data_IF_707447464300
#
_entry.id   IF_707447464300
#
_cell.length_a   1.000
_cell.length_b   1.000
_cell.length_c   1.000
_cell.angle_alpha   90.00
_cell.angle_beta   90.00
_cell.angle_gamma   90.00
#
_symmetry.space_group_name_H-M   'P 1'
#
loop_
_entity.id
_entity.type
_entity.pdbx_description
1 polymer ?
#
# COMPACT_ATOMS: atom_id res chain seq x y z
N UNK A 1 2.59 2.94 -20.12
CA UNK A 1 1.42 2.69 -18.96
C UNK A 1 1.81 1.13 -17.89
N UNK A 2 2.07 1.17 -16.78
CA UNK A 2 2.20 0.46 -15.97
C UNK A 2 0.89 -0.06 -15.71
N UNK A 3 1.17 -1.49 -15.04
CA UNK A 3 -0.84 -2.31 -14.92
C UNK A 3 -1.25 -1.62 -13.79
N UNK A 4 -0.59 -1.25 -12.87
CA UNK A 4 -1.41 -0.12 -11.85
C UNK A 4 -2.45 0.71 -12.89
N UNK A 5 -1.50 1.59 -13.66
CA UNK A 5 -2.47 2.69 -14.54
C UNK A 5 -3.90 2.17 -15.00
N UNK A 6 -3.43 0.86 -15.91
CA UNK A 6 -4.47 -0.25 -15.92
C UNK A 6 -5.24 -0.49 -15.79
N UNK A 7 -5.02 -0.81 -14.54
CA UNK A 7 -5.99 -1.12 -13.27
C UNK A 7 -6.95 0.29 -12.95
N UNK A 8 -6.56 1.03 -13.04
CA UNK A 8 -7.24 2.25 -12.46
C UNK A 8 -7.76 3.12 -13.61
N UNK A 9 -7.65 2.56 -15.02
CA UNK A 9 -8.81 3.22 -16.01
C UNK A 9 -9.98 1.79 -16.21
N UNK A 10 -10.50 0.47 -15.37
CA UNK A 10 -10.88 -0.34 -14.99
C UNK A 10 -12.19 0.29 -14.27
N UNK A 11 -13.46 -0.28 -14.85
CA UNK A 11 -14.27 0.43 -13.79
C UNK A 11 -14.23 -0.10 -12.09
N UNK A 12 -15.15 0.77 -11.93
CA UNK A 12 -15.50 -0.30 -9.89
C UNK A 12 -14.30 0.35 -8.97
N UNK A 13 -14.68 0.35 -7.89
CA UNK A 13 -13.55 0.80 -6.64
C UNK A 13 -12.44 -0.07 -6.85
N UNK A 14 -11.09 0.18 -6.33
CA UNK A 14 -10.30 -0.91 -6.19
C UNK A 14 -9.91 -1.55 -4.31
N UNK A 15 -9.83 -2.84 -3.86
CA UNK A 15 -8.72 -3.05 -2.57
C UNK A 15 -7.78 -3.10 -3.19
N UNK A 16 -6.63 -2.50 -2.08
CA UNK A 16 -5.55 -2.81 -2.15
C UNK A 16 -5.26 -3.20 -1.12
N UNK A 17 -4.59 -4.46 -1.14
CA UNK A 17 -3.91 -5.26 0.15
C UNK A 17 -2.39 -5.05 0.39
N UNK A 18 -2.10 -4.65 1.83
CA UNK A 18 -0.62 -4.57 2.20
C UNK A 18 -0.53 -5.78 3.20
N UNK A 19 0.75 -6.41 2.83
CA UNK A 19 1.59 -7.48 3.45
C UNK A 19 3.22 -7.17 3.33
N UNK A 20 3.99 -6.85 4.68
CA UNK A 20 5.06 -7.53 4.93
C UNK A 20 6.10 -8.32 3.82
N UNK A 21 6.56 -8.23 3.36
CA UNK A 21 7.31 -9.31 2.81
C UNK A 21 7.90 -10.03 3.91
N UNK A 22 7.90 -11.94 3.73
CA UNK A 22 8.81 -12.50 4.47
C UNK A 22 7.44 -12.30 6.28
N UNK A 23 6.94 -12.11 6.23
CA UNK A 23 5.84 -12.25 7.50
C UNK A 23 4.14 -13.55 6.52
N UNK A 24 4.39 -14.59 7.57
CA UNK A 24 5.53 -14.59 8.98
C UNK A 24 6.66 -15.33 8.49
N UNK A 25 6.71 -15.86 7.19
CA UNK A 25 8.49 -16.14 6.57
C UNK A 25 7.91 -16.03 4.96
N UNK A 26 9.07 -15.98 4.09
CA UNK A 26 9.17 -15.35 3.29
C UNK A 26 8.22 -16.17 1.87
N UNK A 27 7.88 -17.77 2.25
CA UNK A 27 6.96 -18.75 1.72
C UNK A 27 5.90 -18.59 1.92
N UNK A 28 5.48 -18.05 3.39
CA UNK A 28 4.25 -18.12 3.54
C UNK A 28 3.56 -16.98 3.66
N UNK A 29 4.46 -16.06 3.35
CA UNK A 29 3.93 -13.93 2.81
C UNK A 29 3.63 -14.60 1.25
N UNK A 30 4.14 -15.29 0.28
CA UNK A 30 3.32 -15.92 -0.93
C UNK A 30 2.03 -16.43 -1.00
N UNK A 31 1.87 -17.11 -0.41
CA UNK A 31 1.02 -18.12 -0.07
C UNK A 31 -0.48 -17.01 0.44
N UNK A 32 0.11 -16.63 1.35
CA UNK A 32 -0.99 -15.24 1.95
C UNK A 32 -1.98 -13.90 0.74
N UNK A 33 -0.38 -13.48 0.16
CA UNK A 33 -0.77 -12.91 -1.00
C UNK A 33 -1.78 -13.48 -2.33
N UNK A 34 -1.50 -14.53 -2.41
CA UNK A 34 -2.34 -15.31 -2.83
C UNK A 34 -3.64 -15.53 -2.47
N UNK A 35 -3.81 -15.76 -1.51
CA UNK A 35 -5.05 -15.77 -1.12
C UNK A 35 -5.80 -14.57 -0.72
N UNK A 36 -5.06 -13.57 -1.01
CA UNK A 36 -5.59 -11.78 -0.77
C UNK A 36 -6.15 -11.75 -2.55
N UNK A 37 -5.31 -12.11 -3.13
CA UNK A 37 -6.15 -11.95 -4.99
C UNK A 37 -6.95 -12.78 -5.22
N UNK A 38 -6.92 -13.87 -5.10
CA UNK A 38 -8.32 -15.12 -4.82
C UNK A 38 -9.26 -14.42 -4.08
N UNK A 39 -9.16 -13.90 -3.02
CA UNK A 39 -10.41 -13.12 -2.29
C UNK A 39 -10.98 -11.73 -2.83
N UNK A 40 -10.12 -11.28 -4.16
CA UNK A 40 -10.52 -10.01 -4.67
C UNK A 40 -10.09 -9.14 -4.76
N UNK A 41 -8.62 -9.23 -3.65
CA UNK A 41 -7.69 -8.05 -3.62
C UNK A 41 -7.36 -7.51 -5.06
N UNK A 42 -7.60 -6.30 -5.54
CA UNK A 42 -6.82 -5.53 -6.99
C UNK A 42 -5.70 -5.63 -6.98
N UNK A 43 -4.58 -5.51 -6.19
CA UNK A 43 -3.59 -4.43 -6.51
C UNK A 43 -2.71 -4.80 -4.87
N UNK A 44 -1.62 -5.43 -4.61
CA UNK A 44 -0.98 -5.74 -3.56
C UNK A 44 0.19 -4.58 -3.74
N UNK A 45 0.21 -3.89 -1.83
CA UNK A 45 1.17 -3.45 -1.46
C UNK A 45 2.21 -4.31 -0.67
N UNK A 46 3.87 -4.81 -1.57
CA UNK A 46 4.55 -5.37 -0.68
C UNK A 46 5.40 -4.76 0.10
N UNK A 47 4.85 -4.58 1.93
CA UNK A 47 6.06 -4.42 2.26
C UNK A 47 7.59 -4.45 2.72
N UNK A 48 8.32 -3.64 2.44
CA UNK A 48 9.45 -3.76 2.99
C UNK A 48 9.96 -3.77 4.33
N UNK A 49 9.94 -4.48 5.04
CA UNK A 49 10.57 -4.88 6.48
C UNK A 49 11.88 -3.68 6.91
N UNK A 50 11.20 -2.85 8.04
CA UNK A 50 12.39 -1.75 8.05
C UNK A 50 12.43 -1.80 9.60
N UNK A 51 13.74 -1.15 10.42
CA UNK A 51 13.82 -1.25 11.78
C UNK A 51 12.90 0.24 12.10
N UNK A 52 13.24 1.08 11.59
CA UNK A 52 12.69 2.28 12.10
C UNK A 52 11.41 2.70 11.26
N UNK A 53 9.74 2.34 11.32
CA UNK A 53 9.01 2.68 10.71
C UNK A 53 8.81 3.72 11.70
N UNK A 54 7.93 5.20 10.75
CA UNK A 54 7.98 6.09 11.17
C UNK A 54 6.07 6.10 11.04
N UNK A 55 5.37 5.62 10.12
CA UNK A 55 4.36 5.40 10.01
C UNK A 55 3.42 4.71 10.06
N UNK A 56 4.13 3.35 10.59
CA UNK A 56 3.66 1.92 10.61
C UNK A 56 2.81 1.71 11.84
N UNK A 57 1.35 1.70 12.23
CA UNK A 57 0.91 0.81 13.09
C UNK A 57 1.18 -0.53 13.97
N UNK A 58 1.08 -0.59 15.38
CA UNK A 58 1.76 -1.34 15.94
C UNK A 58 2.00 -3.15 15.50
N UNK A 59 0.73 -3.16 14.83
CA UNK A 59 0.52 -4.33 14.08
C UNK A 59 1.75 -4.58 12.98
N UNK A 60 1.55 -3.29 12.01
CA UNK A 60 2.82 -4.03 10.90
C UNK A 60 4.07 -3.98 11.50
N UNK A 61 3.99 -2.86 12.35
CA UNK A 61 5.23 -2.82 13.32
C UNK A 61 6.23 -4.70 14.00
N UNK A 62 5.30 -4.77 14.79
CA UNK A 62 5.61 -6.18 14.78
C UNK A 62 5.56 -7.31 13.79
N UNK A 63 5.06 -7.16 12.11
CA UNK A 63 5.32 -8.08 11.47
C UNK A 63 5.89 -7.82 10.60
N UNK A 64 6.52 -6.84 10.24
CA UNK A 64 7.93 -6.02 9.97
C UNK A 64 9.56 -6.65 10.37
N UNK A 65 9.33 -6.45 12.26
CA UNK A 65 9.94 -7.06 13.29
C UNK A 65 10.21 -8.62 13.03
N UNK A 66 9.13 -9.11 13.23
CA UNK A 66 9.33 -11.06 13.02
C UNK A 66 9.79 -10.80 11.22
N UNK A 67 9.45 -10.20 10.34
CA UNK A 67 10.15 -10.71 9.27
C UNK A 67 11.78 -10.40 9.34
N UNK A 68 12.22 -9.20 9.88
CA UNK A 68 13.49 -8.75 10.04
C UNK A 68 14.38 -10.08 10.66
N UNK A 69 13.80 -10.29 11.89
CA UNK A 69 13.81 -11.37 12.72
C UNK A 69 14.10 -12.64 12.09
N UNK A 70 13.68 -13.12 11.40
CA UNK A 70 13.69 -14.18 10.10
C UNK A 70 14.91 -14.28 9.73
N UNK A 71 15.34 -13.05 8.90
CA UNK A 71 16.47 -12.29 8.47
C UNK A 71 16.22 -12.55 6.52
N UNK A 72 15.06 -11.93 6.70
CA UNK A 72 14.08 -11.14 5.36
C UNK A 72 14.80 -10.24 4.97
N UNK A 73 15.41 -10.38 3.47
CA UNK A 73 16.46 -10.00 2.94
C UNK A 73 15.59 -8.87 1.52
N UNK A 74 16.76 -8.14 1.12
CA UNK A 74 15.98 -7.29 -0.24
C UNK A 74 15.73 -8.06 -0.92
N UNK A 75 16.14 -9.12 -1.16
CA UNK A 75 16.32 -10.07 -2.44
C UNK A 75 14.95 -11.07 -2.37
N UNK A 76 14.81 -11.24 -1.05
CA UNK A 76 13.14 -11.75 -0.65
C UNK A 76 12.34 -11.16 -0.48
N UNK A 77 12.37 -9.85 -0.77
CA UNK A 77 11.57 -8.46 -1.46
C UNK A 77 10.80 -8.67 -2.40
N UNK A 78 12.20 -8.67 -3.63
CA UNK A 78 12.12 -8.45 -4.64
C UNK A 78 11.26 -9.70 -5.38
N UNK A 79 11.76 -11.09 -4.43
CA UNK A 79 11.25 -12.23 -5.37
C UNK A 79 9.57 -12.36 -4.76
N UNK A 80 9.31 -11.83 -3.92
CA UNK A 80 7.97 -11.62 -2.90
C UNK A 80 6.91 -10.98 -3.77
N UNK A 81 7.64 -9.57 -4.32
CA UNK A 81 7.10 -8.87 -5.26
C UNK A 81 6.89 -9.37 -6.56
N UNK A 82 7.87 -9.90 -7.50
CA UNK A 82 7.78 -10.50 -8.24
C UNK A 82 6.59 -11.40 -8.69
N UNK A 83 6.27 -12.44 -7.53
CA UNK A 83 5.34 -13.45 -7.24
C UNK A 83 3.98 -12.70 -7.02
N UNK A 84 3.38 -11.24 -6.45
CA UNK A 84 2.61 -10.83 -6.55
C UNK A 84 2.11 -10.13 -8.15
N UNK A 85 3.16 -9.55 -8.24
CA UNK A 85 3.49 -8.90 -10.07
C UNK A 85 2.61 -9.70 -11.09
N UNK A 86 2.93 -11.12 -10.51
CA UNK A 86 2.34 -12.13 -11.20
C UNK A 86 0.94 -12.61 -11.08
N UNK A 87 0.04 -12.12 -10.25
CA UNK A 87 -1.03 -12.30 -9.67
C UNK A 87 -2.03 -11.19 -10.09
N UNK A 88 -1.30 -10.02 -9.55
CA UNK A 88 -2.14 -7.98 -9.67
C UNK A 88 -1.35 -7.17 -9.27
N UNK A 89 -1.51 -6.25 -10.29
CA UNK A 89 -0.69 -5.09 -10.49
C UNK A 89 -0.10 -4.97 -9.08
N UNK A 90 1.06 -5.03 -8.23
CA UNK A 90 1.63 -4.57 -7.39
C UNK A 90 2.96 -3.36 -7.02
N UNK A 91 2.74 -3.20 -5.74
CA UNK A 91 3.45 -1.79 -5.95
C UNK A 91 4.68 -2.37 -4.27
N UNK A 92 5.69 -1.65 -4.17
CA UNK A 92 6.38 -1.68 -2.74
C UNK A 92 5.93 -0.39 -2.31
N UNK A 93 6.08 -0.83 -0.58
CA UNK A 93 5.73 0.07 0.23
C UNK A 93 6.87 0.18 1.17
N UNK A 94 8.04 1.31 1.06
CA UNK A 94 9.06 0.96 1.55
C UNK A 94 9.57 2.65 2.26
N UNK A 95 10.38 2.87 3.16
CA UNK A 95 11.24 4.14 3.42
C UNK A 95 12.23 4.56 3.06
N UNK A 96 12.81 5.82 3.26
CA UNK A 96 13.70 5.98 1.81
C UNK A 96 14.99 5.71 2.28
N UNK A 97 15.66 5.19 3.71
CA UNK A 97 16.74 4.86 3.93
C UNK A 97 17.07 3.07 3.24
N UNK A 98 16.14 2.31 3.40
CA UNK A 98 15.95 1.18 2.50
C UNK A 98 16.57 1.43 0.91
N UNK A 99 15.76 2.12 0.57
CA UNK A 99 16.02 2.70 -1.03
C UNK A 99 17.61 3.55 -1.06
N UNK A 100 18.31 4.52 -0.41
CA UNK A 100 19.32 5.00 -0.26
C UNK A 100 20.03 4.04 0.02
N UNK A 101 20.21 2.84 0.73
CA UNK A 101 21.30 1.78 1.04
C UNK A 101 21.29 0.85 -0.21
N UNK A 102 20.45 0.41 -0.76
CA UNK A 102 20.61 -0.75 -1.75
C UNK A 102 20.69 0.11 -3.07
N UNK A 103 20.80 1.41 -2.94
CA UNK A 103 21.22 2.22 -4.66
C UNK A 103 19.80 2.74 -5.49
N UNK A 104 19.71 3.83 -5.32
CA UNK A 104 18.06 4.65 -5.88
C UNK A 104 18.22 3.94 -7.13
N UNK A 105 18.98 4.13 -8.13
CA UNK A 105 18.96 3.63 -9.77
C UNK A 105 18.98 1.50 -9.65
N UNK A 106 19.66 0.76 -8.56
CA UNK A 106 19.66 -0.30 -8.71
C UNK A 106 17.64 -0.63 -8.49
N UNK A 107 17.85 -0.01 -7.38
CA UNK A 107 16.12 -0.49 -6.92
C UNK A 107 15.35 0.10 -7.85
N UNK A 108 15.56 1.08 -8.17
CA UNK A 108 14.02 1.36 -9.41
C UNK A 108 14.22 0.20 -10.78
N UNK A 109 15.53 -0.25 -11.38
CA UNK A 109 15.41 -1.24 -12.21
C UNK A 109 15.23 -2.16 -11.38
N UNK A 110 15.39 -2.96 -10.54
CA UNK A 110 15.43 -4.70 -9.68
C UNK A 110 13.94 -4.28 -9.36
N UNK A 111 13.06 -3.55 -9.20
CA UNK A 111 11.68 -3.39 -8.72
C UNK A 111 11.31 -3.53 -9.86
N UNK A 112 11.01 -2.73 -11.24
CA UNK A 112 10.80 -3.10 -12.43
C UNK A 112 10.91 -4.01 -13.13
N UNK A 113 12.17 -5.08 -13.07
CA UNK A 113 12.55 -6.08 -13.41
C UNK A 113 11.44 -7.49 -12.70
N UNK A 114 10.76 -7.03 -11.19
CA UNK A 114 10.55 -8.01 -10.63
C UNK A 114 8.51 -7.73 -10.94
N UNK A 115 8.47 -6.98 -12.17
CA UNK A 115 7.53 -6.76 -12.43
C UNK A 115 6.36 -5.45 -12.11
N UNK A 116 6.82 -4.64 -11.02
CA UNK A 116 6.66 -3.61 -9.46
C UNK A 116 5.90 -2.64 -10.58
N UNK A 117 5.44 -1.78 -10.03
CA UNK A 117 4.30 -0.93 -10.88
C UNK A 117 4.50 0.51 -10.63
N UNK A 118 5.00 0.40 -9.12
CA UNK A 118 5.48 1.69 -8.29
C UNK A 118 5.73 1.96 -7.14
N UNK A 119 5.86 2.30 -6.33
CA UNK A 119 7.14 2.47 -4.73
C UNK A 119 5.69 3.79 -4.15
N UNK A 120 5.71 3.47 -2.88
CA UNK A 120 5.04 4.09 -2.14
C UNK A 120 5.97 4.29 -0.69
N UNK A 121 6.66 5.83 -0.82
CA UNK A 121 7.34 6.66 0.31
C UNK A 121 6.84 7.27 0.89
N UNK A 122 6.50 6.92 2.49
CA UNK A 122 5.97 7.79 3.02
C UNK A 122 6.52 8.75 3.43
N UNK A 123 7.70 9.09 4.03
CA UNK A 123 8.99 9.47 4.48
C UNK A 123 9.79 10.44 3.43
N UNK A 124 9.50 10.26 2.29
CA UNK A 124 10.24 10.54 1.21
C UNK A 124 9.38 12.01 0.88
N UNK A 125 10.43 13.61 1.01
CA UNK A 125 9.33 14.54 0.70
C UNK A 125 9.43 14.85 -1.09
N UNK A 126 8.84 15.62 -1.70
CA UNK A 126 8.79 15.78 -2.87
C UNK A 126 9.74 16.71 -3.40
N UNK A 127 10.61 17.79 -2.38
CA UNK A 127 11.30 17.94 -2.81
C UNK A 127 12.73 17.65 -2.57
N UNK A 128 12.94 16.41 -1.98
CA UNK A 128 14.28 15.85 -1.50
C UNK A 128 14.21 14.69 -2.66
N UNK A 129 13.04 14.58 -3.58
CA UNK A 129 12.54 13.40 -4.45
C UNK A 129 13.26 13.08 -5.88
N UNK A 130 14.10 14.61 -6.19
CA UNK A 130 14.65 14.61 -7.41
C UNK A 130 15.46 13.41 -8.01
N UNK A 131 16.10 12.84 -7.42
CA UNK A 131 17.14 11.40 -7.67
C UNK A 131 15.98 9.81 -7.98
N UNK A 132 15.35 10.12 -7.07
CA UNK A 132 14.69 9.03 -7.16
C UNK A 132 13.52 9.26 -8.09
N UNK A 133 12.54 10.72 -8.75
CA UNK A 133 11.71 10.91 -9.47
C UNK A 133 12.64 10.23 -11.54
N UNK A 134 13.91 10.91 -10.78
CA UNK A 134 14.44 10.20 -11.86
C UNK A 134 14.77 8.72 -12.44
N UNK A 135 15.22 8.31 -11.54
CA UNK A 135 14.97 6.90 -11.48
C UNK A 135 13.65 5.93 -11.93
N UNK A 136 12.48 6.64 -11.49
CA UNK A 136 10.96 6.03 -11.60
C UNK A 136 10.79 6.34 -13.05
N UNK A 137 11.13 7.31 -13.73
CA UNK A 137 10.88 7.63 -14.79
C UNK A 137 11.88 7.21 -16.06
N UNK A 138 13.25 6.67 -15.40
CA UNK A 138 14.00 5.98 -16.61
C UNK A 138 13.60 4.43 -16.62
N UNK A 139 12.72 3.88 -15.60
CA UNK A 139 12.15 2.36 -15.23
C UNK A 139 10.64 2.55 -15.36
N UNK A 140 10.50 3.54 -15.56
CA UNK A 140 8.28 3.44 -16.08
C UNK A 140 7.97 2.74 -14.38
N UNK A 141 8.50 3.57 -13.71
CA UNK A 141 7.77 3.16 -12.11
C UNK A 141 7.17 4.30 -11.80
N UNK A 142 5.93 4.01 -11.00
CA UNK A 142 4.94 4.96 -10.81
C UNK A 142 5.69 6.23 -8.90
N UNK A 143 5.79 6.87 -8.62
CA UNK A 143 6.61 7.23 -7.42
C UNK A 143 5.11 8.10 -6.98
N UNK A 144 4.36 6.89 -5.78
CA UNK A 144 3.14 7.10 -5.11
C UNK A 144 3.54 8.19 -3.68
N UNK A 145 3.18 8.97 -3.77
CA UNK A 145 3.08 9.92 -2.90
C UNK A 145 2.19 10.08 -1.62
N UNK A 146 2.35 9.69 -0.25
CA UNK A 146 1.65 10.35 0.32
C UNK A 146 1.08 11.99 1.22
N UNK A 147 -0.20 12.18 0.95
CA UNK A 147 -0.58 13.13 1.87
C UNK A 147 -1.53 13.13 3.08
N UNK A 148 -1.64 13.64 3.88
CA UNK A 148 -2.18 14.04 5.14
C UNK A 148 -3.30 15.13 5.16
N UNK A 149 -4.03 15.07 6.18
CA UNK A 149 -4.96 16.07 6.64
C UNK A 149 -4.19 17.68 6.48
N UNK A 150 -2.74 17.56 7.16
CA UNK A 150 -1.78 18.23 7.45
C UNK A 150 -1.49 18.84 6.75
N UNK A 151 -1.44 18.64 4.97
CA UNK A 151 -0.76 19.22 3.47
C UNK A 151 -1.82 20.24 3.47
N UNK A 152 -1.13 21.62 3.46
CA UNK A 152 -1.65 22.85 2.94
C UNK A 152 -1.83 22.31 0.83
N UNK A 153 -3.09 23.10 0.84
CA UNK A 153 -3.26 23.42 -1.39
C UNK A 153 -2.11 23.71 -1.66
N UNK A 154 -1.01 24.11 -1.82
CA UNK A 154 0.09 24.45 -2.07
C UNK A 154 0.95 23.07 -2.30
N UNK A 155 1.15 22.49 -0.97
CA UNK A 155 1.79 20.99 -1.03
C UNK A 155 0.99 19.92 -1.69
N UNK A 156 0.20 20.04 -1.85
CA UNK A 156 -0.63 19.09 -2.21
C UNK A 156 -0.65 19.15 -3.73
N UNK A 157 -0.92 20.23 -4.42
CA UNK A 157 -0.16 21.32 -5.57
C UNK A 157 0.99 20.18 -6.25
N UNK A 158 1.99 20.41 -5.13
CA UNK A 158 3.52 19.98 -5.66
C UNK A 158 3.46 18.79 -5.89
N UNK A 159 2.90 17.76 -4.73
CA UNK A 159 2.98 15.92 -4.43
C UNK A 159 1.89 15.62 -5.70
N UNK A 160 1.28 15.57 -6.10
CA UNK A 160 0.04 15.62 -7.08
C UNK A 160 0.71 15.71 -8.55
N UNK A 161 1.69 16.63 -8.63
CA UNK A 161 2.31 17.14 -10.01
C UNK A 161 3.39 15.91 -10.31
N UNK A 162 4.18 15.67 -9.34
CA UNK A 162 4.96 14.74 -9.09
C UNK A 162 5.12 13.06 -8.84
N UNK A 163 3.26 13.10 -8.60
CA UNK A 163 2.89 11.26 -8.42
C UNK A 163 2.76 10.85 -9.18
N UNK A 164 2.71 9.59 -9.62
CA UNK A 164 2.63 9.07 -10.22
C UNK A 164 0.82 7.74 -9.68
N UNK A 165 0.83 6.77 -10.91
CA UNK A 165 -0.36 5.95 -10.31
C UNK A 165 -1.24 5.92 -9.68
N UNK A 166 -1.16 6.43 -8.51
CA UNK A 166 -2.38 7.12 -7.31
C UNK A 166 -2.33 8.18 -6.20
N UNK A 167 -2.65 8.89 -5.73
CA UNK A 167 -2.14 9.74 -4.63
C UNK A 167 -2.73 8.87 -3.17
N UNK A 168 -1.87 8.44 -2.38
CA UNK A 168 -1.96 7.80 -1.03
C UNK A 168 -2.59 8.59 0.12
N UNK A 169 -3.50 8.71 0.21
CA UNK A 169 -4.52 9.87 1.15
C UNK A 169 -4.11 9.22 2.47
N UNK A 170 -3.56 9.56 3.78
CA UNK A 170 -3.45 8.55 4.91
C UNK A 170 -4.24 9.68 5.35
N UNK A 171 -5.18 9.03 6.42
CA UNK A 171 -5.41 9.44 7.56
C UNK A 171 -4.91 8.80 8.73
N UNK A 172 -4.69 9.94 9.71
CA UNK A 172 -4.32 9.05 10.78
C UNK A 172 -5.83 9.19 11.88
N UNK A 173 -5.74 7.44 12.30
CA UNK A 173 -6.82 7.35 13.53
C UNK A 173 -6.60 7.85 14.67
N UNK A 174 -6.66 9.00 14.70
CA UNK A 174 -6.86 9.79 16.37
C UNK A 174 -7.43 8.58 17.15
N UNK A 175 -6.98 8.41 18.30
CA UNK A 175 -6.84 7.77 19.54
C UNK A 175 -8.40 7.96 19.82
N UNK A 176 -9.35 7.32 19.91
CA UNK A 176 -10.06 6.90 21.06
C UNK A 176 -11.72 7.96 20.61
N UNK A 177 -12.81 7.63 19.99
CA UNK A 177 -13.99 8.34 20.05
C UNK A 177 -14.28 8.79 18.74
N UNK A 178 -13.65 8.96 17.76
CA UNK A 178 -14.05 10.09 16.84
C UNK A 178 -14.00 9.09 15.21
N UNK A 179 -14.83 8.07 15.35
CA UNK A 179 -15.02 7.48 13.25
C UNK A 179 -15.74 8.45 12.89
N UNK A 180 -16.99 9.02 13.11
CA UNK A 180 -16.79 9.52 11.97
C UNK A 180 -16.47 11.10 11.88
N UNK A 181 -15.17 11.52 12.91
CA UNK A 181 -14.35 12.60 12.37
C UNK A 181 -13.79 12.08 11.80
N UNK A 182 -13.12 11.14 11.53
CA UNK A 182 -11.74 10.67 10.94
C UNK A 182 -12.16 10.24 9.47
N UNK A 183 -13.69 9.85 9.27
CA UNK A 183 -13.96 9.81 7.93
C UNK A 183 -14.38 10.65 7.29
N UNK A 184 -14.55 12.00 8.01
CA UNK A 184 -14.90 13.26 7.49
C UNK A 184 -13.76 14.31 7.12
N UNK A 185 -12.90 13.73 7.82
CA UNK A 185 -11.38 14.48 7.83
C UNK A 185 -10.63 13.93 6.30
N UNK A 186 -11.07 12.75 6.28
CA UNK A 186 -10.56 11.79 4.70
C UNK A 186 -11.17 12.44 3.07
N UNK A 187 -12.68 11.67 3.93
CA UNK A 187 -13.31 12.69 2.74
C UNK A 187 -13.01 13.96 2.21
N UNK A 188 -12.92 14.94 2.84
CA UNK A 188 -12.42 16.40 3.23
C UNK A 188 -11.15 16.74 2.06
N UNK A 189 -9.54 15.50 2.79
CA UNK A 189 -8.81 15.29 2.27
C UNK A 189 -8.53 15.02 0.42
N UNK A 190 -9.49 13.77 0.57
CA UNK A 190 -9.78 13.28 -1.12
C UNK A 190 -10.43 14.85 -2.05
N UNK A 191 -11.74 14.92 -1.49
CA UNK A 191 -11.90 16.15 -2.55
C UNK A 191 -10.95 17.63 -2.16
N UNK A 192 -10.03 17.60 -1.66
CA UNK A 192 -8.89 18.52 -1.95
C UNK A 192 -8.18 18.76 -2.58
N UNK A 193 -7.42 17.32 -3.15
CA UNK A 193 -6.36 16.17 -3.37
C UNK A 193 -7.21 16.28 -5.29
N UNK A 194 -8.29 16.12 -5.56
CA UNK A 194 -8.79 15.81 -6.64
C UNK A 194 -9.20 17.61 -7.18
N UNK A 195 -9.29 19.03 -6.72
CA UNK A 195 -8.88 20.03 -7.00
C UNK A 195 -7.68 20.25 -7.98
N UNK A 196 -6.56 19.26 -8.08
CA UNK A 196 -5.26 19.43 -8.11
C UNK A 196 -4.72 18.53 -9.32
N UNK A 197 -5.82 16.95 -9.16
CA UNK A 197 -5.07 16.05 -10.00
C UNK A 197 -6.52 14.92 -10.82
N UNK A 198 -6.24 14.85 -11.84
CA UNK A 198 -7.11 12.96 -12.31
C UNK A 198 -6.20 12.05 -12.04
N UNK A 199 -5.42 12.05 -11.08
CA UNK A 199 -5.20 11.26 -10.77
C UNK A 199 -5.68 10.20 -9.60
N UNK A 200 -5.79 8.86 -9.44
CA UNK A 200 -7.02 8.03 -9.05
C UNK A 200 -6.41 8.28 -6.95
N UNK A 201 -7.11 8.73 -6.46
CA UNK A 201 -6.99 8.81 -5.00
C UNK A 201 -7.31 7.67 -3.98
N UNK A 202 -5.96 6.98 -3.38
CA UNK A 202 -6.77 6.14 -2.50
C UNK A 202 -6.29 6.17 -1.05
N UNK A 203 -7.51 5.72 -0.52
CA UNK A 203 -7.61 6.02 1.32
C UNK A 203 -6.65 4.38 2.11
N UNK A 204 -6.06 5.07 3.26
CA UNK A 204 -5.69 4.35 4.18
C UNK A 204 -6.30 4.58 5.14
N UNK A 205 -6.98 4.22 6.19
CA UNK A 205 -7.37 4.45 7.45
C UNK A 205 -7.81 3.21 8.46
N UNK A 206 -7.00 1.97 8.14
CA UNK A 206 -7.14 1.13 9.16
C UNK A 206 -8.51 0.61 9.09
N UNK A 207 -9.02 0.55 7.61
CA UNK A 207 -10.43 -0.21 7.51
C UNK A 207 -9.85 -1.64 7.75
N UNK A 208 -11.33 -2.37 8.86
CA UNK A 208 -10.94 -3.59 9.12
C UNK A 208 -12.11 -5.16 8.95
N UNK A 209 -13.67 -4.10 8.19
CA UNK A 209 -14.52 -5.44 7.61
C UNK A 209 -15.31 -4.04 6.76
N UNK A 210 -16.21 -4.61 5.42
CA UNK A 210 -17.07 -4.28 4.73
C UNK A 210 -17.75 -3.07 5.06
N UNK A 211 -18.37 -3.07 6.26
CA UNK A 211 -19.22 -1.48 6.00
C UNK A 211 -17.93 0.00 6.26
N UNK A 212 -17.13 -0.48 6.85
CA UNK A 212 -16.01 0.47 6.83
C UNK A 212 -15.24 0.82 5.09
N UNK A 213 -15.55 -0.30 4.83
CA UNK A 213 -14.90 -0.24 3.11
C UNK A 213 -15.92 0.38 2.26
N UNK A 214 -16.83 -0.24 2.31
CA UNK A 214 -18.12 0.73 1.58
C UNK A 214 -17.86 1.97 2.19
N UNK A 215 -17.99 2.84 3.22
CA UNK A 215 -18.03 3.87 3.84
C UNK A 215 -16.79 5.21 2.67
N UNK A 216 -15.31 4.18 3.15
CA UNK A 216 -13.99 4.50 1.99
C UNK A 216 -14.53 5.21 0.62
N UNK A 217 -15.27 4.04 0.21
CA UNK A 217 -15.53 3.52 -0.80
C UNK A 217 -16.57 4.67 -1.83
N UNK A 218 -16.81 5.44 -1.34
CA UNK A 218 -18.36 6.46 -1.57
C UNK A 218 -17.47 7.85 -1.90
N UNK A 219 -16.22 8.01 -1.45
CA UNK A 219 -15.37 9.01 -2.10
C UNK A 219 -14.03 8.87 -1.93
N UNK A 220 -13.43 7.91 -1.84
CA UNK A 220 -12.45 7.29 -2.50
C UNK A 220 -12.33 6.30 -4.25
N UNK A 221 -11.13 5.84 -4.76
CA UNK A 221 -10.89 5.44 -5.91
C UNK A 221 -10.55 3.95 -5.32
N UNK A 222 -9.61 3.90 -4.77
CA UNK A 222 -9.26 2.79 -3.54
C UNK A 222 -9.08 2.81 -1.99
N UNK A 223 -9.63 1.54 -1.67
CA UNK A 223 -9.26 1.11 -0.22
C UNK A 223 -8.37 0.69 -0.09
N UNK A 224 -7.11 0.73 0.84
CA UNK A 224 -5.88 0.97 1.12
C UNK A 224 -6.06 -0.63 1.99
N UNK A 225 -6.00 -1.80 2.85
CA UNK A 225 -5.95 -2.43 3.81
C UNK A 225 -4.93 -3.03 3.96
N UNK A 226 -3.84 -3.15 5.22
CA UNK A 226 -3.12 -3.68 5.54
C UNK A 226 -3.22 -4.44 7.08
N UNK A 227 -3.32 -3.88 7.99
CA UNK A 227 -3.01 -4.96 9.37
C UNK A 227 -4.53 -5.37 9.82
N UNK A 228 -5.67 -5.17 9.06
CA UNK A 228 -6.67 -6.32 8.89
C UNK A 228 -5.96 -7.33 8.29
N UNK A 229 -5.54 -7.89 7.36
CA UNK A 229 -4.79 -8.66 6.96
C UNK A 229 -3.97 -9.51 7.82
N UNK A 230 -3.41 -8.84 8.69
CA UNK A 230 -1.89 -9.30 9.46
C UNK A 230 -2.97 -10.06 10.69
N UNK A 231 -3.92 -9.09 10.92
CA UNK A 231 -5.22 -9.44 12.27
C UNK A 231 -6.08 -10.79 11.76
N UNK A 232 -6.21 -11.07 10.84
CA UNK A 232 -7.14 -11.89 10.66
C UNK A 232 -6.12 -13.44 10.16
N UNK A 233 -4.52 -12.85 9.77
CA UNK A 233 -3.82 -14.33 9.33
C UNK A 233 -3.55 -14.55 10.70
N UNK A 234 -3.24 -13.82 11.76
CA UNK A 234 -3.06 -14.27 13.46
C UNK A 234 -4.42 -14.97 14.11
N UNK A 235 -5.27 -14.47 13.54
CA UNK A 235 -6.79 -15.19 14.71
C UNK A 235 -6.69 -16.94 14.38
N UNK A 236 -6.13 -17.15 14.00
CA UNK A 236 -5.99 -19.22 13.89
C UNK A 236 -4.86 -19.08 14.27
N UNK A 237 -5.10 -20.77 15.12
CA UNK A 237 -3.58 -21.49 15.64
C UNK A 237 -2.97 -21.82 14.91
N UNK A 238 -3.69 -22.20 13.49
CA UNK A 238 -2.89 -22.78 12.80
C UNK A 238 -2.62 -21.92 11.16
N UNK A 239 -1.20 -21.54 10.27
CA UNK A 239 -1.07 -21.02 9.79
C UNK A 239 -2.27 -21.20 8.27
N UNK A 240 -2.66 -22.70 8.04
CA UNK A 240 -3.46 -22.72 6.84
C UNK A 240 -4.90 -21.69 7.06
N UNK A 241 -5.42 -22.16 8.50
CA UNK A 241 -6.50 -21.45 8.73
C UNK A 241 -6.87 -20.22 8.79
N UNK A 242 -5.42 -19.43 9.04
CA UNK A 242 -5.23 -17.74 9.05
C UNK A 242 -4.89 -17.52 7.06
N UNK A 243 -4.68 -18.17 6.60
CA UNK A 243 -4.62 -18.08 5.16
C UNK A 243 -6.21 -18.21 4.65
N UNK A 244 -6.89 -18.95 5.34
CA UNK A 244 -8.57 -18.84 4.70
C UNK A 244 -9.02 -17.84 5.41
N UNK A 245 -8.74 -17.38 6.33
CA UNK A 245 -9.06 -16.25 7.51
C UNK A 245 -9.14 -14.88 6.41
N UNK A 246 -7.75 -14.73 5.82
CA UNK A 246 -7.29 -13.94 5.35
C UNK A 246 -8.25 -13.61 3.92
N UNK A 247 -8.22 -15.00 3.19
CA UNK A 247 -9.27 -14.45 1.66
C UNK A 247 -10.94 -14.22 2.22
N UNK A 248 -11.37 -15.15 3.16
CA UNK A 248 -12.55 -14.61 3.64
C UNK A 248 -12.85 -13.13 3.79
N UNK A 249 -11.10 -12.66 4.49
CA UNK A 249 -11.81 -11.01 5.10
C UNK A 249 -11.59 -10.13 3.76
N UNK A 250 -11.12 -10.76 2.21
CA UNK A 250 -10.38 -9.98 0.90
C UNK A 250 -11.79 -10.54 0.27
N UNK A 251 -12.61 -11.14 0.38
CA UNK A 251 -14.15 -11.58 -0.07
C UNK A 251 -15.23 -10.62 0.55
N UNK A 252 -15.13 -10.64 1.52
CA UNK A 252 -15.96 -9.81 2.59
C UNK A 252 -15.90 -7.95 1.97
N UNK A 253 -14.21 -7.91 2.10
CA UNK A 253 -13.71 -6.43 2.11
C UNK A 253 -14.54 -5.65 0.65
N UNK A 254 -14.10 -7.03 -0.13
CA UNK A 254 -14.51 -6.65 -2.12
C UNK A 254 -15.76 -6.55 -1.90
N UNK A 255 -16.73 -6.83 -1.39
CA UNK A 255 -18.04 -7.49 -1.65
C UNK A 255 -18.70 -5.80 -1.13
N UNK A 256 -18.26 -5.25 -0.15
CA UNK A 256 -18.44 -3.91 0.12
C UNK A 256 -18.43 -3.07 -0.77
N UNK A 257 -17.14 -3.08 -1.29
CA UNK A 257 -16.94 -1.90 -1.97
C UNK A 257 -17.34 -1.93 -3.68
N UNK A 258 -18.13 -2.99 -4.01
CA UNK A 258 -18.61 -3.20 -5.45
C UNK A 258 -19.85 -2.21 -5.97
#
# INVERSE_FOLDING_TARGET
MSALDKLFESPGKKLIGYLPAGYPTVANAREVISAMVEGGVDAIEVGFPYSDPVMDGPTIQAAADKSLANGTSARDVMETLEHAANLAPSVIMTYWNPIERYGVSDFARDLANAGGSGTITPDLTVEEAQRWLGACKENAINPIFVVAPSSNDQRLQKVVNSAGGFVYAASLMGVTGARNQISDAAEALVNRVRKFTKLPVCVGLGVSNATQAESVAKYADGVIVGSAFINALNSASEFKSGVIAVNKLAKELKAGIA
#
